data_IF_493770078276
#
_entry.id   IF_493770078276
#
_cell.length_a   1.000
_cell.length_b   1.000
_cell.length_c   1.000
_cell.angle_alpha   90.00
_cell.angle_beta   90.00
_cell.angle_gamma   90.00
#
_symmetry.space_group_name_H-M   'P 1'
#
loop_
_entity.id
_entity.type
_entity.pdbx_description
1 polymer ?
#
# COMPACT_ATOMS: atom_id res chain seq x y z
N UNK A 1 19.16 11.67 7.48
CA UNK A 1 18.29 10.74 8.16
C UNK A 1 17.54 11.68 8.75
N UNK A 2 17.30 12.84 9.08
CA UNK A 2 15.94 13.79 9.25
C UNK A 2 15.11 13.48 7.90
N UNK A 3 15.28 13.45 6.65
CA UNK A 3 14.27 12.83 5.72
C UNK A 3 13.61 11.95 5.39
N UNK A 4 14.23 10.84 5.95
CA UNK A 4 13.65 9.45 5.82
C UNK A 4 12.76 9.17 6.78
N UNK A 5 12.92 9.71 7.99
CA UNK A 5 12.36 10.22 9.23
C UNK A 5 10.64 10.80 9.01
N UNK A 6 10.34 11.90 8.17
CA UNK A 6 9.82 12.65 7.74
C UNK A 6 8.86 11.63 6.85
N UNK A 7 9.54 11.29 5.92
CA UNK A 7 8.78 10.34 4.36
C UNK A 7 8.03 8.56 5.32
N UNK A 8 8.56 8.60 6.47
CA UNK A 8 8.28 7.31 7.37
C UNK A 8 6.84 8.03 7.90
N UNK A 9 6.90 9.00 8.67
CA UNK A 9 6.18 9.22 9.09
C UNK A 9 4.56 10.06 8.43
N UNK A 10 5.05 10.51 7.57
CA UNK A 10 3.50 11.06 6.59
C UNK A 10 3.10 9.64 5.82
N UNK A 11 3.65 8.83 5.43
CA UNK A 11 3.23 7.68 5.29
C UNK A 11 2.51 6.65 6.05
N UNK A 12 3.26 7.10 6.87
CA UNK A 12 2.01 5.82 8.24
C UNK A 12 0.67 6.71 8.54
N UNK A 13 0.84 7.88 8.50
CA UNK A 13 -0.48 9.13 8.07
C UNK A 13 -1.29 8.85 7.17
N UNK A 14 -0.96 8.56 6.08
CA UNK A 14 -1.55 7.97 4.85
C UNK A 14 -2.16 6.62 4.85
N UNK A 15 -1.55 5.72 5.74
CA UNK A 15 -2.15 4.62 5.77
C UNK A 15 -2.88 4.84 6.89
N UNK A 16 -3.22 5.16 7.54
CA UNK A 16 -4.16 5.85 9.23
C UNK A 16 -5.34 5.78 8.19
N UNK A 17 -5.38 7.20 7.04
CA UNK A 17 -6.67 7.77 6.53
C UNK A 17 -6.77 6.42 5.40
N UNK A 18 -5.95 5.52 4.77
CA UNK A 18 -6.68 4.97 4.02
C UNK A 18 -7.33 3.79 4.66
N UNK A 19 -6.73 3.22 5.83
CA UNK A 19 -7.74 2.71 7.15
C UNK A 19 -8.96 3.07 7.39
N UNK A 20 -9.02 4.51 7.43
CA UNK A 20 -10.27 4.71 8.09
C UNK A 20 -11.32 5.43 6.58
N UNK A 21 -10.93 4.92 5.36
CA UNK A 21 -11.33 5.58 4.12
C UNK A 21 -12.10 3.71 4.15
N UNK A 22 -11.15 2.75 4.05
CA UNK A 22 -12.00 1.30 3.96
C UNK A 22 -12.47 1.13 4.98
N UNK A 23 -11.67 0.56 6.50
CA UNK A 23 -12.92 -0.12 7.41
C UNK A 23 -13.42 0.83 7.94
N UNK A 24 -13.55 2.28 8.10
CA UNK A 24 -14.53 2.75 8.86
C UNK A 24 -15.70 3.42 7.89
N UNK A 25 -15.67 4.07 7.01
CA UNK A 25 -15.91 4.73 5.77
C UNK A 25 -16.90 3.53 4.56
N UNK A 26 -16.08 2.79 4.83
CA UNK A 26 -16.96 1.26 3.72
C UNK A 26 -16.72 1.88 2.54
N UNK A 27 -16.08 2.72 2.33
CA UNK A 27 -15.85 2.97 0.95
C UNK A 27 -14.55 1.97 -0.07
N UNK A 28 -14.75 2.09 -1.36
CA UNK A 28 -14.06 1.69 -2.36
C UNK A 28 -12.67 2.44 -2.85
N UNK A 29 -11.74 1.56 -2.71
CA UNK A 29 -10.51 3.04 -3.51
C UNK A 29 -10.30 2.45 -4.32
N UNK A 30 -9.75 3.15 -5.26
CA UNK A 30 -9.14 3.43 -6.51
C UNK A 30 -8.18 2.90 -6.69
N UNK A 31 -7.42 2.72 -8.28
CA UNK A 31 -6.24 2.24 -8.58
C UNK A 31 -4.90 3.44 -7.65
N UNK A 32 -5.29 4.36 -7.78
CA UNK A 32 -4.24 5.31 -7.48
C UNK A 32 -4.13 5.35 -5.80
N UNK A 33 -5.19 5.75 -5.12
CA UNK A 33 -5.44 5.18 -3.68
C UNK A 33 -4.38 3.65 -3.32
N UNK A 34 -4.43 2.34 -3.82
CA UNK A 34 -3.61 1.20 -4.07
C UNK A 34 -2.39 1.73 -3.99
N UNK A 35 -2.23 2.32 -4.93
CA UNK A 35 -0.93 2.44 -5.28
C UNK A 35 -0.21 3.29 -4.39
N UNK A 36 -0.42 4.25 -3.97
CA UNK A 36 0.28 5.39 -2.96
C UNK A 36 -0.08 4.45 -1.52
N UNK A 37 -0.73 3.83 -1.12
CA UNK A 37 -1.02 2.36 -0.14
C UNK A 37 0.47 1.41 -0.10
N UNK A 38 0.35 1.57 -0.94
CA UNK A 38 0.97 0.02 -1.33
C UNK A 38 2.91 0.95 -1.10
N UNK A 39 3.05 2.19 -1.80
CA UNK A 39 4.37 2.39 -1.35
C UNK A 39 4.55 3.04 -0.41
N UNK A 40 3.47 3.66 0.20
CA UNK A 40 3.24 4.02 1.89
C UNK A 40 3.96 2.73 2.94
N UNK A 41 3.08 2.25 2.44
CA UNK A 41 3.49 0.65 3.41
C UNK A 41 5.24 0.05 3.44
N UNK A 42 6.07 0.75 1.57
CA UNK A 42 7.15 0.30 1.50
C UNK A 42 7.90 1.47 2.06
N UNK A 43 7.77 2.75 2.20
CA UNK A 43 8.19 3.76 2.99
C UNK A 43 8.35 3.64 4.70
N UNK A 44 7.23 2.53 5.46
CA UNK A 44 6.88 2.44 6.50
C UNK A 44 7.79 1.68 6.64
N UNK A 45 8.04 0.39 5.78
CA UNK A 45 8.96 -0.72 6.12
C UNK A 45 7.84 -1.52 6.64
N UNK A 46 6.70 -1.32 6.33
CA UNK A 46 5.52 -2.02 7.13
C UNK A 46 4.77 -3.40 6.47
N UNK A 47 5.35 -4.29 6.15
CA UNK A 47 5.11 -5.48 5.00
C UNK A 47 3.62 -6.43 5.07
N UNK A 48 3.62 -5.62 6.92
CA UNK A 48 2.15 -6.93 6.83
C UNK A 48 0.97 -5.80 6.26
N UNK A 49 1.24 -4.16 6.61
CA UNK A 49 0.54 -3.59 5.85
C UNK A 49 0.01 -3.88 4.30
N UNK A 50 1.46 -3.83 3.67
CA UNK A 50 1.50 -4.28 2.38
C UNK A 50 0.88 -5.45 1.88
N UNK A 51 0.95 -6.47 2.51
CA UNK A 51 0.55 -8.35 2.24
C UNK A 51 -1.09 -7.88 2.44
N UNK A 52 -1.76 -6.95 3.46
CA UNK A 52 -3.11 -6.69 3.87
C UNK A 52 -3.51 -5.63 2.69
N UNK A 53 -3.35 -4.97 2.22
CA UNK A 53 -4.05 -4.73 0.84
C UNK A 53 -3.47 -4.90 -0.52
N UNK A 54 -2.26 -5.71 -0.53
CA UNK A 54 -2.20 -7.08 -1.72
C UNK A 54 -3.57 -7.97 -1.96
N UNK A 55 -3.65 -8.49 -0.47
CA UNK A 55 -4.70 -9.50 -0.13
C UNK A 55 -6.25 -9.08 -0.93
N UNK A 56 -6.36 -7.88 -0.59
CA UNK A 56 -7.54 -6.69 -0.24
C UNK A 56 -7.77 -6.73 -1.92
N UNK A 57 -7.08 -6.29 -2.73
CA UNK A 57 -7.12 -6.38 -3.91
C UNK A 57 -7.18 -7.28 -4.72
N UNK A 58 -6.53 -8.75 -4.27
CA UNK A 58 -6.84 -9.98 -5.18
C UNK A 58 -7.97 -10.43 -4.58
N UNK A 59 -8.65 -10.23 -3.75
CA UNK A 59 -10.10 -10.64 -3.43
C UNK A 59 -11.42 -10.04 -4.27
N UNK A 60 -11.15 -8.55 -3.89
CA UNK A 60 -12.16 -8.02 -4.31
C UNK A 60 -12.01 -6.96 -5.52
N UNK A 61 -10.73 -6.99 -6.01
CA UNK A 61 -10.71 -6.18 -7.64
C UNK A 61 -9.54 -7.24 -8.36
N UNK A 62 -10.13 -8.33 -9.09
CA UNK A 62 -9.82 -9.36 -9.43
C UNK A 62 -9.19 -8.61 -10.94
N UNK A 63 -9.79 -7.99 -11.44
CA UNK A 63 -9.65 -7.09 -12.52
C UNK A 63 -8.17 -6.45 -12.72
N UNK A 64 -8.41 -5.85 -11.32
CA UNK A 64 -6.63 -4.92 -11.26
C UNK A 64 -5.47 -5.99 -11.00
N UNK A 65 -5.21 -7.30 -11.00
CA UNK A 65 -4.06 -8.20 -10.99
C UNK A 65 -3.47 -8.11 -11.48
N UNK A 66 -3.64 -7.70 -13.04
CA UNK A 66 -2.86 -7.78 -14.63
C UNK A 66 -2.60 -6.18 -14.19
N UNK A 67 -3.03 -5.18 -13.91
CA UNK A 67 -2.86 -4.01 -14.06
C UNK A 67 -1.23 -4.04 -14.23
N UNK A 68 -0.60 -2.85 -14.90
CA UNK A 68 1.03 -2.93 -15.33
C UNK A 68 1.27 -2.15 -13.92
N UNK A 69 1.14 -1.03 -13.38
CA UNK A 69 1.64 0.12 -12.69
C UNK A 69 1.61 -0.71 -11.09
N UNK A 70 0.21 -1.30 -11.02
CA UNK A 70 0.11 -2.03 -9.74
C UNK A 70 1.38 -3.36 -9.57
N UNK A 71 1.28 -3.71 -10.44
CA UNK A 71 2.28 -4.82 -10.50
C UNK A 71 3.84 -4.84 -10.38
N UNK A 72 4.29 -4.02 -11.00
CA UNK A 72 5.60 -2.89 -10.87
C UNK A 72 5.81 -2.12 -9.18
N UNK A 73 4.59 -1.96 -8.92
CA UNK A 73 4.81 -1.45 -7.42
C UNK A 73 4.98 -2.43 -6.36
N UNK A 74 4.21 -3.75 -6.03
CA UNK A 74 3.99 -4.50 -5.55
C UNK A 74 5.38 -5.42 -5.85
N UNK A 75 5.81 -5.09 -6.99
CA UNK A 75 7.25 -6.04 -6.80
C UNK A 75 8.46 -5.04 -6.15
N UNK A 76 8.19 -4.28 -6.25
CA UNK A 76 9.17 -2.78 -5.75
C UNK A 76 9.24 -3.33 -4.32
N UNK A 77 7.97 -3.20 -3.40
CA UNK A 77 7.55 -3.38 -2.22
C UNK A 77 7.93 -4.42 -1.79
N UNK A 78 7.65 -5.85 -2.47
CA UNK A 78 8.44 -6.90 -2.09
C UNK A 78 10.22 -6.75 -1.84
N UNK A 79 10.20 -6.82 -2.94
CA UNK A 79 12.31 -6.58 -2.98
C UNK A 79 12.21 -5.71 -1.94
N UNK A 80 11.78 -4.84 -1.26
CA UNK A 80 12.40 -3.29 -0.61
C UNK A 80 11.95 -3.56 0.75
N UNK A 81 10.78 -4.05 1.18
CA UNK A 81 10.81 -5.23 2.92
C UNK A 81 11.81 -6.49 2.78
N UNK A 82 12.19 -6.99 1.48
CA UNK A 82 13.18 -7.91 1.90
C UNK A 82 12.27 -9.69 2.49
N UNK A 83 10.92 -9.27 1.48
CA UNK A 83 10.51 -10.66 1.43
C UNK A 83 10.66 -11.73 0.78
N UNK A 84 11.19 -12.81 0.76
CA UNK A 84 11.75 -14.12 0.17
C UNK A 84 10.58 -14.64 -0.40
#
# INVERSE_FOLDING_TARGET
MRLLGLQSSQARQALSIYDDYVNRQKKLPDLRMFAVAINCAMIAEDLAKGREIHQFIEHNFPHLKDNLMLKQQLRYFYIKCNDK
#
